data_IF_605792612538
#
_entry.id   IF_605792612538
#
_cell.length_a   1.000
_cell.length_b   1.000
_cell.length_c   1.000
_cell.angle_alpha   90.00
_cell.angle_beta   90.00
_cell.angle_gamma   90.00
#
_symmetry.space_group_name_H-M   'P 1'
#
loop_
_entity.id
_entity.type
_entity.pdbx_description
1 polymer ?
#
# COMPACT_ATOMS: atom_id res chain seq x y z
N UNK A 1 17.97 32.56 8.12
CA UNK A 1 18.65 31.56 7.56
C UNK A 1 18.26 30.16 7.27
N UNK A 2 17.50 30.69 5.65
CA UNK A 2 16.99 28.94 5.13
C UNK A 2 18.29 27.89 4.99
N UNK A 3 17.77 26.94 5.60
CA UNK A 3 18.52 25.57 5.21
C UNK A 3 18.84 24.93 4.11
N UNK A 4 19.83 24.38 3.85
CA UNK A 4 20.15 24.14 2.35
C UNK A 4 19.14 22.84 2.62
N UNK A 5 18.10 22.58 1.22
CA UNK A 5 18.05 21.21 1.45
C UNK A 5 18.54 20.06 1.61
N UNK A 6 18.34 18.73 1.66
CA UNK A 6 18.83 17.47 2.39
C UNK A 6 19.21 16.85 0.84
N UNK A 7 20.91 16.96 0.31
CA UNK A 7 21.00 16.58 -0.94
C UNK A 7 20.40 14.92 -0.75
N UNK A 8 19.46 14.44 -1.36
CA UNK A 8 18.86 13.06 -1.41
C UNK A 8 20.27 12.50 -2.68
N UNK A 9 20.11 11.23 -2.36
CA UNK A 9 20.56 10.67 -3.41
C UNK A 9 19.83 10.48 -4.95
N UNK A 10 18.88 10.59 -4.71
CA UNK A 10 17.75 10.68 -5.97
C UNK A 10 17.21 11.91 -6.40
N UNK A 11 17.39 12.51 -7.60
CA UNK A 11 16.73 13.21 -7.79
C UNK A 11 15.29 13.32 -7.89
N UNK A 12 14.28 14.44 -7.37
CA UNK A 12 13.16 14.77 -7.25
C UNK A 12 12.69 14.92 -8.78
N UNK A 13 11.39 14.27 -8.84
CA UNK A 13 10.67 14.66 -9.79
C UNK A 13 10.46 16.13 -11.00
N UNK A 14 10.33 17.07 -10.17
CA UNK A 14 10.38 18.16 -10.84
C UNK A 14 12.05 18.79 -11.55
N UNK A 15 13.06 17.89 -10.46
CA UNK A 15 14.51 18.31 -11.47
C UNK A 15 14.56 17.72 -12.29
N UNK A 16 14.12 16.36 -12.59
CA UNK A 16 14.41 15.14 -13.81
C UNK A 16 13.56 16.49 -15.12
N UNK A 17 12.15 16.70 -14.62
CA UNK A 17 11.31 17.84 -15.23
C UNK A 17 12.12 18.53 -16.13
N UNK A 18 12.65 19.77 -15.36
CA UNK A 18 12.98 20.85 -15.53
C UNK A 18 14.47 20.53 -16.54
N UNK A 19 15.28 19.01 -16.21
CA UNK A 19 15.96 19.03 -17.13
C UNK A 19 15.78 18.47 -18.78
N UNK A 20 14.41 17.67 -18.42
CA UNK A 20 13.89 17.10 -19.86
C UNK A 20 13.55 18.18 -20.27
N UNK A 21 12.74 19.47 -19.75
CA UNK A 21 12.61 20.16 -20.84
C UNK A 21 13.78 21.44 -21.23
N UNK A 22 14.77 21.45 -20.49
CA UNK A 22 16.37 21.92 -20.98
C UNK A 22 16.34 21.09 -22.08
N UNK A 23 16.70 20.10 -22.18
CA UNK A 23 17.51 19.02 -23.33
C UNK A 23 16.04 19.21 -24.36
N UNK A 24 14.84 19.61 -24.41
CA UNK A 24 14.03 19.75 -25.53
C UNK A 24 13.97 20.19 -26.27
N UNK A 25 14.34 21.87 -25.47
CA UNK A 25 14.65 22.86 -26.28
C UNK A 25 15.78 23.06 -26.79
N UNK A 26 16.87 21.96 -26.77
CA UNK A 26 18.21 21.88 -27.50
C UNK A 26 18.18 20.84 -28.46
N UNK A 27 16.99 20.39 -28.29
CA UNK A 27 16.37 18.84 -29.59
C UNK A 27 16.18 19.58 -30.85
N UNK A 28 16.76 18.87 -32.10
CA UNK A 28 16.60 19.76 -33.25
C UNK A 28 16.03 18.66 -34.11
N UNK A 29 14.58 18.19 -34.83
CA UNK A 29 14.11 17.06 -35.03
C UNK A 29 13.55 15.82 -34.32
N UNK A 30 13.43 16.19 -33.49
CA UNK A 30 13.33 15.08 -31.93
C UNK A 30 14.88 14.46 -31.75
N UNK A 31 15.92 14.98 -32.22
CA UNK A 31 17.02 14.11 -32.05
C UNK A 31 17.73 15.50 -31.09
N UNK A 32 18.77 14.88 -30.40
CA UNK A 32 19.71 15.42 -29.64
C UNK A 32 20.89 15.86 -30.06
N UNK A 33 21.57 16.62 -30.58
CA UNK A 33 22.91 17.15 -30.96
C UNK A 33 23.67 16.22 -29.79
N UNK A 34 24.93 16.10 -30.65
CA UNK A 34 26.75 15.75 -29.72
C UNK A 34 26.85 17.53 -28.77
N UNK A 35 27.13 17.40 -27.56
CA UNK A 35 27.31 18.49 -26.54
C UNK A 35 26.10 18.64 -25.68
N UNK A 36 24.84 19.06 -25.71
CA UNK A 36 23.46 19.36 -25.03
C UNK A 36 23.41 18.64 -23.71
N UNK A 37 23.60 17.05 -23.85
CA UNK A 37 23.95 16.04 -22.64
C UNK A 37 25.14 16.65 -21.48
N UNK A 38 26.32 16.86 -22.01
CA UNK A 38 27.31 17.40 -21.17
C UNK A 38 26.85 19.16 -20.49
N UNK A 39 26.33 19.95 -21.81
CA UNK A 39 26.12 21.24 -21.07
C UNK A 39 25.06 21.61 -20.43
N UNK A 40 24.29 20.33 -20.24
CA UNK A 40 22.77 20.14 -19.39
C UNK A 40 23.33 19.49 -17.94
N UNK A 41 24.49 18.89 -17.68
CA UNK A 41 24.98 18.26 -16.67
C UNK A 41 25.73 19.20 -16.03
N UNK A 42 26.69 19.95 -16.63
CA UNK A 42 27.63 20.93 -15.89
C UNK A 42 26.12 21.80 -15.15
N UNK A 43 25.12 22.56 -15.99
CA UNK A 43 24.15 23.38 -15.49
C UNK A 43 23.67 22.93 -14.29
N UNK A 44 23.37 22.28 -14.26
CA UNK A 44 22.29 21.15 -13.27
C UNK A 44 23.33 20.46 -12.24
N UNK A 45 24.62 20.15 -12.25
CA UNK A 45 25.53 19.91 -11.41
C UNK A 45 25.18 18.39 -11.34
N UNK A 46 24.65 17.95 -12.11
CA UNK A 46 24.49 16.22 -12.21
C UNK A 46 25.34 15.63 -13.16
N UNK A 47 25.63 14.01 -12.92
CA UNK A 47 26.35 13.66 -13.51
C UNK A 47 25.81 13.75 -15.03
N UNK A 48 26.58 13.31 -16.30
CA UNK A 48 26.47 12.99 -17.70
C UNK A 48 25.19 11.71 -17.60
N UNK A 49 25.89 10.36 -16.88
CA UNK A 49 25.10 9.95 -17.35
C UNK A 49 23.38 9.57 -16.63
N UNK A 50 23.66 9.92 -15.51
CA UNK A 50 21.99 10.18 -15.36
C UNK A 50 21.58 11.29 -15.86
N UNK A 51 21.82 12.52 -16.56
CA UNK A 51 21.19 13.14 -17.54
C UNK A 51 20.62 12.37 -18.96
N UNK A 52 21.52 11.75 -19.01
CA UNK A 52 20.94 10.50 -20.23
C UNK A 52 20.00 9.77 -19.88
N UNK A 53 19.89 9.42 -18.51
CA UNK A 53 18.83 8.40 -18.00
C UNK A 53 18.52 9.06 -18.28
N UNK A 54 17.58 10.29 -17.51
CA UNK A 54 16.59 10.74 -17.35
C UNK A 54 15.69 11.28 -18.44
N UNK A 55 17.12 11.76 -19.96
CA UNK A 55 16.22 11.69 -20.99
C UNK A 55 15.55 10.64 -22.08
N UNK A 56 16.40 9.17 -21.76
CA UNK A 56 15.78 8.35 -22.44
C UNK A 56 14.03 8.21 -21.43
N UNK A 57 14.36 8.26 -20.50
CA UNK A 57 13.08 7.82 -19.31
C UNK A 57 12.04 8.77 -19.88
N UNK A 58 12.44 9.95 -20.30
CA UNK A 58 11.46 11.23 -20.64
C UNK A 58 11.04 10.76 -22.26
N UNK A 59 11.23 10.25 -23.09
CA UNK A 59 11.59 9.60 -24.26
C UNK A 59 10.61 8.48 -24.41
N UNK A 60 10.26 7.69 -23.04
CA UNK A 60 9.98 6.67 -23.06
C UNK A 60 8.18 6.63 -21.85
N UNK A 61 7.94 8.52 -22.09
CA UNK A 61 7.05 8.62 -20.87
C UNK A 61 6.69 8.44 -20.26
N UNK A 62 8.09 8.03 -19.20
CA UNK A 62 7.95 7.73 -17.67
C UNK A 62 9.34 8.03 -16.42
N UNK A 63 9.05 9.47 -16.22
CA UNK A 63 10.29 9.39 -14.99
C UNK A 63 10.09 9.08 -13.75
N UNK A 64 8.97 9.02 -13.43
CA UNK A 64 8.58 8.39 -12.13
C UNK A 64 9.42 6.76 -11.68
N UNK A 65 10.06 7.22 -10.65
CA UNK A 65 10.74 5.95 -9.73
C UNK A 65 10.04 4.82 -9.65
N UNK A 66 10.85 4.27 -10.36
CA UNK A 66 10.53 2.44 -10.53
C UNK A 66 10.77 1.56 -9.13
N UNK A 67 10.97 2.29 -7.99
CA UNK A 67 11.49 1.63 -6.74
C UNK A 67 9.98 1.18 -5.80
N UNK A 68 8.73 2.31 -6.15
CA UNK A 68 7.68 1.96 -5.53
C UNK A 68 7.19 0.14 -5.73
N UNK A 69 7.00 -0.48 -5.12
CA UNK A 69 6.93 -1.99 -5.31
C UNK A 69 8.04 -2.81 -5.67
N UNK A 70 8.78 -2.20 -5.75
CA UNK A 70 9.96 -2.96 -6.62
C UNK A 70 11.18 -3.40 -5.29
N UNK A 71 11.35 -2.10 -4.43
CA UNK A 71 12.30 -2.27 -3.52
C UNK A 71 11.48 -2.72 -2.63
N UNK A 72 12.14 -2.99 -1.46
CA UNK A 72 11.45 -2.95 0.11
C UNK A 72 11.59 -4.58 0.34
N UNK A 73 11.46 -4.89 1.16
CA UNK A 73 10.99 -6.50 1.81
C UNK A 73 9.25 -6.80 1.28
N UNK A 74 9.33 -8.23 0.42
CA UNK A 74 8.12 -8.24 0.01
C UNK A 74 7.71 -9.43 1.05
N UNK A 75 6.00 -9.00 1.03
CA UNK A 75 5.35 -9.83 2.51
C UNK A 75 5.68 -11.23 1.95
N UNK A 76 5.80 -11.88 3.26
CA UNK A 76 5.80 -12.91 3.32
C UNK A 76 4.75 -14.25 2.86
N UNK A 77 3.49 -13.64 2.98
CA UNK A 77 2.02 -14.36 2.78
C UNK A 77 1.35 -13.76 1.75
N UNK A 78 1.04 -13.90 0.57
CA UNK A 78 0.27 -13.33 -0.21
C UNK A 78 -1.63 -13.08 0.11
N UNK A 79 -2.16 -12.34 0.06
CA UNK A 79 -3.33 -12.10 0.10
C UNK A 79 -4.20 -12.93 0.20
N UNK A 80 -4.50 -13.65 -0.76
CA UNK A 80 -5.42 -14.79 -1.35
C UNK A 80 -4.87 -16.04 -0.06
N UNK A 81 -3.51 -16.55 0.57
CA UNK A 81 -3.02 -17.46 1.24
C UNK A 81 -3.38 -17.34 2.25
N UNK A 82 -3.88 -16.15 2.97
CA UNK A 82 -4.21 -15.08 4.21
C UNK A 82 -5.62 -15.92 4.31
N UNK A 83 -6.15 -15.51 3.24
CA UNK A 83 -8.05 -15.90 2.86
C UNK A 83 -8.11 -16.85 2.88
N UNK A 84 -7.48 -18.17 2.20
CA UNK A 84 -7.82 -19.36 2.00
C UNK A 84 -7.05 -20.23 3.76
N UNK A 85 -6.31 -19.97 4.28
CA UNK A 85 -5.94 -20.41 5.77
C UNK A 85 -7.13 -20.29 6.50
N UNK A 86 -7.45 -18.89 6.69
CA UNK A 86 -8.38 -18.73 7.76
C UNK A 86 -10.02 -19.13 6.88
N UNK A 87 -10.10 -19.55 6.10
CA UNK A 87 -11.72 -20.14 5.20
C UNK A 87 -11.37 -21.64 5.87
N UNK A 88 -10.18 -21.98 5.84
CA UNK A 88 -9.74 -23.79 6.19
C UNK A 88 -10.23 -24.18 7.85
N UNK A 89 -9.73 -22.89 9.04
CA UNK A 89 -10.13 -22.98 10.24
C UNK A 89 -11.71 -22.93 10.69
N UNK A 90 -11.95 -24.02 11.32
CA UNK A 90 -13.69 -24.23 11.75
C UNK A 90 -14.02 -22.79 12.31
N UNK A 91 -15.11 -22.50 11.92
CA UNK A 91 -15.86 -21.19 12.47
C UNK A 91 -15.66 -20.89 14.33
N UNK A 92 -15.98 -22.15 14.79
CA UNK A 92 -15.99 -22.29 16.35
C UNK A 92 -14.42 -21.73 17.11
N UNK A 93 -12.94 -21.44 16.09
CA UNK A 93 -12.10 -21.58 16.36
C UNK A 93 -11.37 -19.92 15.51
N UNK A 94 -12.35 -19.58 15.16
CA UNK A 94 -12.57 -17.94 14.65
C UNK A 94 -12.36 -16.86 16.10
N UNK A 95 -12.30 -17.20 16.96
CA UNK A 95 -12.95 -16.55 18.10
C UNK A 95 -12.08 -15.55 18.39
N UNK A 96 -10.59 -15.91 18.55
CA UNK A 96 -9.49 -14.77 19.20
C UNK A 96 -8.28 -14.68 18.00
N UNK A 97 -7.72 -13.62 18.00
CA UNK A 97 -6.21 -13.64 17.59
C UNK A 97 -5.39 -14.62 17.71
N UNK A 98 -5.35 -15.39 18.96
CA UNK A 98 -4.56 -16.33 19.49
C UNK A 98 -4.73 -17.74 18.94
N UNK A 99 -6.16 -17.76 19.37
CA UNK A 99 -7.02 -18.95 18.76
C UNK A 99 -6.79 -19.33 17.02
N UNK A 100 -6.92 -17.97 16.03
CA UNK A 100 -6.71 -17.94 14.70
C UNK A 100 -5.41 -18.38 14.54
N UNK A 101 -4.09 -17.77 15.37
CA UNK A 101 -2.54 -17.66 15.03
C UNK A 101 -2.35 -19.26 14.98
N UNK A 102 -2.81 -19.94 16.19
CA UNK A 102 -2.38 -21.65 16.07
C UNK A 102 -2.92 -22.32 15.19
N UNK A 103 -4.30 -22.28 14.95
CA UNK A 103 -4.96 -22.72 13.77
C UNK A 103 -4.65 -22.48 12.82
N UNK A 104 -4.22 -21.59 12.35
CA UNK A 104 -3.55 -21.50 10.96
C UNK A 104 -2.04 -21.16 10.85
N UNK A 105 -1.56 -21.10 11.73
CA UNK A 105 0.26 -20.64 11.72
C UNK A 105 0.64 -19.56 11.39
N UNK A 106 -0.09 -18.81 11.32
CA UNK A 106 0.19 -17.41 10.98
C UNK A 106 0.13 -16.57 11.69
N UNK A 107 1.24 -15.80 11.89
CA UNK A 107 1.54 -14.52 13.13
C UNK A 107 0.54 -13.80 13.62
N UNK A 108 0.53 -13.48 14.81
CA UNK A 108 -0.68 -12.73 15.39
C UNK A 108 -0.39 -11.13 14.86
N UNK A 109 0.97 -10.78 14.58
CA UNK A 109 1.02 -9.42 13.86
C UNK A 109 0.27 -9.41 12.42
N UNK A 110 0.70 -10.41 11.75
CA UNK A 110 0.28 -10.97 10.41
C UNK A 110 -1.43 -10.73 10.11
N UNK A 111 -2.07 -11.34 11.23
CA UNK A 111 -3.38 -11.57 11.10
C UNK A 111 -4.21 -9.75 11.76
N UNK A 112 -3.43 -9.05 12.76
CA UNK A 112 -3.52 -8.15 12.68
C UNK A 112 -3.66 -7.07 11.85
N UNK A 113 -2.71 -7.09 10.89
CA UNK A 113 -2.63 -6.36 9.74
C UNK A 113 -3.53 -6.89 9.11
N UNK A 114 -3.83 -8.19 8.85
CA UNK A 114 -5.03 -8.76 7.87
C UNK A 114 -6.70 -8.27 7.86
N UNK A 115 -6.95 -7.67 9.39
CA UNK A 115 -7.89 -7.07 9.98
C UNK A 115 -7.71 -6.11 9.64
N UNK A 116 -7.24 -4.89 10.11
CA UNK A 116 -6.78 -3.59 9.98
C UNK A 116 -6.95 -3.72 7.81
N UNK A 117 -6.60 -4.27 7.38
CA UNK A 117 -6.55 -3.88 5.55
C UNK A 117 -7.92 -4.45 5.25
N UNK A 118 -8.76 -4.83 6.27
CA UNK A 118 -10.18 -5.55 5.50
C UNK A 118 -9.90 -6.74 4.93
N UNK A 119 -9.04 -7.40 5.17
CA UNK A 119 -9.56 -8.80 4.24
C UNK A 119 -9.80 -9.63 5.41
N UNK A 120 -10.03 -9.81 6.51
CA UNK A 120 -11.25 -10.65 7.20
C UNK A 120 -11.61 -8.95 8.14
N UNK A 121 -12.69 -9.45 8.28
CA UNK A 121 -13.71 -8.44 9.48
C UNK A 121 -13.92 -9.90 10.94
N UNK A 122 -14.19 -8.91 11.91
CA UNK A 122 -14.42 -9.55 12.63
C UNK A 122 -16.07 -9.92 12.46
N UNK A 123 -17.00 -10.74 13.10
CA UNK A 123 -18.20 -10.97 12.97
C UNK A 123 -18.97 -11.18 14.62
N UNK A 124 -19.59 -10.57 14.79
CA UNK A 124 -20.53 -10.46 16.12
C UNK A 124 -21.78 -10.87 15.74
N UNK A 125 -22.14 -11.53 15.85
CA UNK A 125 -23.66 -12.33 16.22
C UNK A 125 -24.41 -11.26 17.26
N UNK A 126 -25.60 -11.06 16.66
CA UNK A 126 -26.54 -11.40 17.96
C UNK A 126 -27.21 -11.82 18.53
N UNK A 127 -27.07 -12.41 19.57
CA UNK A 127 -27.78 -14.13 19.73
C UNK A 127 -29.13 -13.71 20.45
N UNK A 128 -29.71 -12.71 20.52
CA UNK A 128 -30.71 -11.91 21.29
C UNK A 128 -31.58 -11.46 19.84
N UNK A 129 -32.86 -12.14 19.17
CA UNK A 129 -34.02 -12.11 18.74
C UNK A 129 -34.20 -10.19 19.06
N UNK A 130 -35.00 -9.84 18.13
CA UNK A 130 -35.47 -8.98 18.43
C UNK A 130 -36.77 -9.37 19.42
N UNK A 131 -37.30 -8.54 20.61
CA UNK A 131 -38.18 -9.19 21.46
C UNK A 131 -39.46 -8.67 20.51
N UNK A 132 -40.49 -9.37 19.71
CA UNK A 132 -41.88 -8.80 19.52
C UNK A 132 -42.52 -8.71 20.60
N UNK A 133 -43.63 -7.76 20.44
CA UNK A 133 -44.58 -7.36 21.80
C UNK A 133 -45.62 -9.24 21.93
N UNK A 134 -45.51 -9.82 21.64
CA UNK A 134 -46.23 -11.31 21.55
C UNK A 134 -45.14 -12.27 22.63
N UNK A 135 -43.53 -12.12 22.54
CA UNK A 135 -42.56 -12.63 23.20
C UNK A 135 -42.15 -12.44 24.16
N UNK A 136 -42.78 -10.43 24.32
CA UNK A 136 -42.68 -9.66 25.57
C UNK A 136 -43.77 -10.07 26.41
N UNK A 137 -44.92 -10.30 26.28
CA UNK A 137 -46.16 -10.66 26.59
C UNK A 137 -45.82 -12.12 27.37
N UNK A 138 -45.50 -13.56 26.67
CA UNK A 138 -45.13 -14.51 26.77
C UNK A 138 -43.65 -14.53 28.20
N UNK A 139 -43.28 -13.70 28.10
CA UNK A 139 -42.15 -13.51 29.46
C UNK A 139 -43.00 -13.09 30.77
N UNK A 140 -43.83 -11.77 30.30
CA UNK A 140 -44.31 -11.48 31.49
C UNK A 140 -45.42 -12.49 32.20
N UNK A 141 -45.91 -12.93 31.39
CA UNK A 141 -46.55 -14.27 31.56
C UNK A 141 -45.82 -15.28 32.63
N UNK A 142 -44.92 -15.90 32.03
CA UNK A 142 -44.06 -16.71 32.67
C UNK A 142 -43.72 -16.22 33.72
N UNK A 143 -43.02 -14.92 34.13
CA UNK A 143 -42.48 -14.41 35.45
C UNK A 143 -43.69 -13.90 36.41
N UNK A 144 -44.93 -13.69 36.19
CA UNK A 144 -46.02 -13.18 37.23
C UNK A 144 -46.80 -14.61 37.36
N UNK A 145 -46.39 -16.16 36.37
CA UNK A 145 -46.61 -17.44 37.14
C UNK A 145 -45.32 -18.30 37.72
N UNK A 146 -44.67 -17.57 38.25
CA UNK A 146 -43.48 -17.98 38.96
C UNK A 146 -42.91 -17.25 39.81
N UNK A 147 -43.75 -16.17 40.70
CA UNK A 147 -43.54 -14.95 41.51
C UNK A 147 -44.18 -15.62 42.75
#
# INVERSE_FOLDING_TARGET
MSTPPRSFRELTEETKLDVSIALQELARLGKLPRGPINMVATRFGIDRSTVRKVWRCYQQGSMKSRKKGRVGRKHRHKIQDIIAKIREVPQGQRTTMRDLSLATGLSISTLSRALHKGIMTRRSSRLKPLLTDANKNQRMDFCSSHA
#
